data_IF_175945962405
#
_entry.id   IF_175945962405
#
_cell.length_a   1.000
_cell.length_b   1.000
_cell.length_c   1.000
_cell.angle_alpha   90.00
_cell.angle_beta   90.00
_cell.angle_gamma   90.00
#
_symmetry.space_group_name_H-M   'P 1'
#
loop_
_entity.id
_entity.type
_entity.pdbx_description
1 polymer ?
#
# COMPACT_ATOMS: atom_id res chain seq x y z
N UNK A 1 30.36 51.05 -38.98
CA UNK A 1 30.40 49.94 -38.15
C UNK A 1 31.80 50.24 -37.07
N UNK A 2 31.46 49.92 -35.96
CA UNK A 2 31.51 48.58 -35.28
C UNK A 2 30.42 47.92 -33.85
N UNK A 3 29.34 47.30 -34.45
CA UNK A 3 28.67 46.06 -33.40
C UNK A 3 29.92 45.31 -32.34
N UNK A 4 29.30 45.69 -31.21
CA UNK A 4 29.77 44.90 -29.76
C UNK A 4 29.02 44.60 -29.10
N UNK A 5 28.04 44.22 -29.04
CA UNK A 5 27.20 43.68 -27.76
C UNK A 5 26.79 42.10 -28.11
N UNK A 6 27.75 41.30 -27.23
CA UNK A 6 26.87 39.91 -26.03
C UNK A 6 27.91 39.61 -25.88
N UNK A 7 28.84 39.43 -24.35
CA UNK A 7 29.23 38.47 -23.58
C UNK A 7 28.46 36.80 -23.68
N UNK A 8 28.74 35.93 -24.16
CA UNK A 8 27.75 34.97 -24.08
C UNK A 8 28.86 33.60 -23.76
N UNK A 9 28.71 33.52 -22.43
CA UNK A 9 29.30 32.95 -20.89
C UNK A 9 29.91 31.53 -21.69
N UNK A 10 31.46 30.87 -20.75
CA UNK A 10 32.04 29.42 -21.59
C UNK A 10 31.15 28.74 -20.77
N UNK A 11 31.02 27.67 -21.81
CA UNK A 11 31.63 26.20 -21.21
C UNK A 11 30.93 24.89 -20.29
N UNK A 12 29.78 24.91 -20.53
CA UNK A 12 29.67 22.99 -19.16
C UNK A 12 28.62 22.22 -20.54
N UNK A 13 29.93 21.18 -20.70
CA UNK A 13 28.74 20.18 -21.38
C UNK A 13 28.51 19.07 -20.36
N UNK A 14 27.58 18.93 -19.94
CA UNK A 14 27.00 17.75 -18.79
C UNK A 14 25.06 18.06 -19.15
N UNK A 15 24.90 17.61 -20.37
CA UNK A 15 23.53 17.38 -20.11
C UNK A 15 23.52 16.01 -20.55
N UNK A 16 24.21 15.27 -20.69
CA UNK A 16 23.71 14.02 -20.11
C UNK A 16 22.82 12.84 -19.35
N UNK A 17 22.30 13.72 -18.48
CA UNK A 17 21.52 12.99 -16.94
C UNK A 17 20.14 13.62 -17.06
N UNK A 18 19.30 14.36 -18.28
CA UNK A 18 18.05 13.98 -18.08
C UNK A 18 17.85 12.46 -18.71
N UNK A 19 17.95 11.72 -17.35
CA UNK A 19 17.41 10.58 -17.40
C UNK A 19 17.68 10.08 -15.73
N UNK A 20 17.50 11.37 -14.70
CA UNK A 20 17.52 11.23 -13.37
C UNK A 20 16.18 11.52 -12.74
N UNK A 21 15.26 11.45 -13.81
CA UNK A 21 14.22 12.32 -13.53
C UNK A 21 12.98 11.02 -12.93
N UNK A 22 13.29 11.69 -11.75
CA UNK A 22 11.97 11.14 -10.49
C UNK A 22 11.54 9.54 -11.06
N UNK A 23 12.68 9.13 -10.79
CA UNK A 23 12.25 7.49 -9.55
C UNK A 23 11.30 8.22 -7.95
N UNK A 24 10.54 8.56 -8.23
CA UNK A 24 9.74 8.99 -7.61
C UNK A 24 9.31 7.56 -6.73
N UNK A 25 9.79 7.35 -5.58
CA UNK A 25 9.11 6.05 -4.28
C UNK A 25 7.77 6.43 -4.32
N UNK A 26 7.30 6.41 -5.62
CA UNK A 26 5.18 6.48 -5.54
C UNK A 26 5.21 4.97 -4.97
N UNK A 27 5.10 4.81 -3.35
CA UNK A 27 4.95 3.56 -3.02
C UNK A 27 3.33 3.73 -3.83
N UNK A 28 3.28 2.65 -4.15
CA UNK A 28 1.85 3.17 -5.16
C UNK A 28 0.68 1.91 -4.31
N UNK A 29 -0.06 3.04 -2.98
CA UNK A 29 -0.98 3.05 -2.20
C UNK A 29 -2.60 1.70 -2.52
N UNK A 30 -2.15 1.51 -3.78
CA UNK A 30 -3.27 0.21 -4.63
C UNK A 30 -2.57 -0.87 -4.21
N UNK A 31 -0.60 -0.79 -4.00
CA UNK A 31 -0.69 -2.14 -3.72
C UNK A 31 -0.22 -2.41 -2.53
N UNK A 32 -0.22 -1.53 -1.85
CA UNK A 32 0.10 -2.06 -0.56
C UNK A 32 -1.29 -2.50 -0.02
N UNK A 33 -2.41 -1.73 -0.26
CA UNK A 33 -3.90 -2.01 0.07
C UNK A 33 -4.01 -3.69 -0.83
N UNK A 34 -3.78 -3.99 -1.58
CA UNK A 34 -3.82 -5.28 -2.30
C UNK A 34 -3.00 -5.96 -1.06
N UNK A 35 -1.69 -5.59 -1.71
CA UNK A 35 -0.79 -6.44 -0.14
C UNK A 35 -1.35 -6.97 1.05
N UNK A 36 -1.79 -5.82 1.70
CA UNK A 36 -2.70 -6.32 3.16
C UNK A 36 -3.95 -6.85 2.94
N UNK A 37 -4.54 -6.53 1.97
CA UNK A 37 -5.46 -7.61 1.77
C UNK A 37 -5.50 -8.98 1.61
N UNK A 38 -4.81 -9.26 0.93
CA UNK A 38 -4.01 -10.46 0.34
C UNK A 38 -3.58 -11.50 1.83
N UNK A 39 -2.61 -10.65 2.35
CA UNK A 39 -2.12 -10.62 3.80
C UNK A 39 -3.12 -11.50 4.74
N UNK A 40 -4.61 -10.40 4.81
CA UNK A 40 -5.98 -10.35 5.56
C UNK A 40 -6.55 -11.98 5.37
N UNK A 41 -6.57 -12.58 3.55
CA UNK A 41 -6.88 -13.67 3.77
C UNK A 41 -6.52 -14.90 3.91
N UNK A 42 -4.76 -15.05 4.04
CA UNK A 42 -4.30 -16.06 4.36
C UNK A 42 -4.38 -16.22 5.78
N UNK A 43 -4.46 -14.40 6.64
CA UNK A 43 -4.75 -14.85 8.14
C UNK A 43 -5.60 -15.69 8.46
N UNK A 44 -6.64 -15.08 7.73
CA UNK A 44 -8.13 -15.65 7.86
C UNK A 44 -7.77 -17.62 7.48
N UNK A 45 -7.11 -17.83 6.29
CA UNK A 45 -7.15 -19.47 6.02
C UNK A 45 -6.43 -20.06 6.98
N UNK A 46 -5.39 -19.37 7.41
CA UNK A 46 -4.16 -19.88 8.41
C UNK A 46 -5.15 -20.08 10.14
N UNK A 47 -6.08 -19.36 10.37
CA UNK A 47 -7.05 -19.65 11.75
C UNK A 47 -7.89 -20.27 11.53
N UNK A 48 -8.56 -20.80 10.19
CA UNK A 48 -9.48 -21.44 10.12
C UNK A 48 -8.53 -23.40 9.82
N UNK A 49 -7.49 -23.18 9.38
CA UNK A 49 -6.51 -24.42 9.43
C UNK A 49 -6.45 -25.00 11.20
N UNK A 50 -5.93 -23.87 11.61
CA UNK A 50 -5.82 -24.16 12.89
C UNK A 50 -7.14 -24.22 14.11
N UNK A 51 -7.93 -24.00 13.32
CA UNK A 51 -9.51 -24.53 13.75
C UNK A 51 -9.67 -25.74 14.28
N UNK A 52 -9.80 -25.90 12.49
CA UNK A 52 -9.80 -27.55 12.31
C UNK A 52 -8.54 -28.91 12.56
N UNK A 53 -7.43 -28.33 13.05
CA UNK A 53 -6.50 -29.15 13.53
C UNK A 53 -6.65 -29.12 15.29
N UNK A 54 -7.75 -27.97 15.68
CA UNK A 54 -7.83 -28.30 17.25
C UNK A 54 -9.31 -29.55 17.26
N UNK A 55 -9.93 -28.73 16.09
CA UNK A 55 -11.27 -30.04 16.43
C UNK A 55 -11.03 -31.39 16.17
N UNK A 56 -9.80 -31.80 15.27
CA UNK A 56 -9.67 -32.68 15.21
C UNK A 56 -8.69 -33.70 16.47
N UNK A 57 -8.24 -32.94 17.34
CA UNK A 57 -7.85 -32.75 18.34
C UNK A 57 -6.37 -33.23 18.37
N UNK A 58 -5.71 -32.66 17.46
CA UNK A 58 -4.04 -32.65 17.22
C UNK A 58 -3.75 -31.26 17.93
N UNK A 59 -4.44 -30.23 17.97
CA UNK A 59 -3.50 -28.79 18.37
C UNK A 59 -3.25 -28.91 20.03
N UNK A 60 -2.21 -28.55 19.90
CA UNK A 60 -1.12 -29.02 20.86
C UNK A 60 -1.40 -27.58 22.18
N UNK A 61 -2.13 -26.47 21.29
CA UNK A 61 -2.37 -25.12 21.74
C UNK A 61 -3.71 -24.55 21.33
N UNK A 62 -4.60 -24.94 22.19
CA UNK A 62 -5.73 -24.32 22.24
C UNK A 62 -6.00 -22.25 22.12
N UNK A 63 -5.09 -21.83 22.95
CA UNK A 63 -4.63 -20.50 23.15
C UNK A 63 -4.09 -20.25 21.81
N UNK A 64 -3.20 -21.02 21.02
CA UNK A 64 -3.17 -20.31 19.69
C UNK A 64 -3.56 -20.35 18.51
N UNK A 65 -4.96 -20.68 18.66
CA UNK A 65 -6.16 -20.88 17.78
C UNK A 65 -6.69 -19.89 17.76
N UNK A 66 -7.16 -19.34 19.02
CA UNK A 66 -8.33 -18.52 20.00
C UNK A 66 -7.41 -16.98 19.53
N UNK A 67 -5.83 -17.21 19.40
CA UNK A 67 -5.18 -15.71 19.64
C UNK A 67 -5.17 -15.37 17.94
N UNK A 68 -5.11 -16.26 16.98
CA UNK A 68 -5.16 -16.34 15.92
C UNK A 68 -6.24 -15.87 15.04
N UNK A 69 -7.23 -16.37 15.69
CA UNK A 69 -8.87 -15.99 15.58
C UNK A 69 -9.52 -14.61 15.55
N UNK A 70 -8.90 -14.16 17.17
CA UNK A 70 -8.59 -13.07 17.69
C UNK A 70 -8.32 -11.70 16.42
N UNK A 71 -7.10 -12.28 16.30
CA UNK A 71 -6.27 -11.36 15.29
C UNK A 71 -6.63 -11.39 13.82
N UNK A 72 -7.35 -12.60 13.39
CA UNK A 72 -7.82 -12.30 11.83
C UNK A 72 -9.41 -11.50 11.82
N UNK A 73 -10.30 -11.66 13.19
CA UNK A 73 -11.09 -10.85 13.60
C UNK A 73 -10.59 -9.19 13.38
N UNK A 74 -9.93 -8.88 14.21
CA UNK A 74 -9.66 -7.11 14.48
C UNK A 74 -9.28 -7.06 13.12
N UNK A 75 -8.40 -7.53 12.48
CA UNK A 75 -7.56 -7.46 11.10
C UNK A 75 -8.93 -7.10 9.55
N UNK A 76 -10.21 -7.66 10.01
CA UNK A 76 -11.31 -7.92 9.30
C UNK A 76 -11.75 -6.38 9.86
N UNK A 77 -12.22 -6.49 10.60
CA UNK A 77 -12.53 -5.06 11.16
C UNK A 77 -11.99 -3.83 10.81
N UNK A 78 -10.52 -3.63 10.71
CA UNK A 78 -9.90 -2.65 10.24
C UNK A 78 -9.99 -2.57 8.81
N UNK A 79 -10.25 -3.69 8.17
CA UNK A 79 -9.75 -3.76 6.64
C UNK A 79 -11.80 -3.05 6.47
N UNK A 80 -12.43 -3.29 7.18
CA UNK A 80 -13.76 -2.50 6.38
C UNK A 80 -13.92 -1.32 7.10
N UNK A 81 -13.28 -0.90 8.02
CA UNK A 81 -13.19 0.69 8.19
C UNK A 81 -12.56 1.13 6.78
N UNK A 82 -11.22 0.47 6.82
CA UNK A 82 -10.39 1.13 5.76
C UNK A 82 -11.56 1.09 4.10
N UNK A 83 -12.21 0.28 3.72
CA UNK A 83 -12.76 0.26 2.94
C UNK A 83 -13.99 1.67 3.05
N UNK A 84 -14.30 1.45 4.06
CA UNK A 84 -15.84 2.26 4.05
C UNK A 84 -14.64 3.99 4.02
N UNK A 85 -13.37 4.57 4.42
CA UNK A 85 -13.20 5.70 4.30
C UNK A 85 -12.75 5.78 3.17
N UNK A 86 -12.34 4.77 2.04
CA UNK A 86 -11.71 4.95 0.79
C UNK A 86 -13.31 5.26 -0.08
N UNK A 87 -14.38 4.47 0.29
CA UNK A 87 -15.86 5.20 -0.88
C UNK A 87 -15.94 6.68 -0.19
N UNK A 88 -16.00 6.58 1.19
CA UNK A 88 -16.15 8.04 1.50
C UNK A 88 -15.29 9.28 0.74
N UNK A 89 -13.99 9.12 0.70
CA UNK A 89 -13.08 10.07 -0.31
C UNK A 89 -13.26 9.88 -1.49
N UNK A 90 -14.08 8.55 -2.33
CA UNK A 90 -14.05 8.69 -3.51
C UNK A 90 -15.32 9.91 -3.83
N UNK A 91 -16.51 9.29 -2.74
CA UNK A 91 -17.95 10.17 -2.84
C UNK A 91 -17.11 12.23 -2.83
N UNK A 92 -16.68 12.11 -1.93
CA UNK A 92 -16.17 13.59 -1.55
C UNK A 92 -15.38 14.15 -2.45
N UNK A 93 -14.91 13.72 -3.20
CA UNK A 93 -14.30 13.92 -4.79
C UNK A 93 -15.07 13.91 -5.70
N UNK A 94 -15.42 13.29 -5.71
CA UNK A 94 -17.04 13.95 -6.60
C UNK A 94 -17.65 14.49 -6.50
N UNK A 95 -18.53 15.23 -5.25
CA UNK A 95 -18.88 16.08 -4.68
C UNK A 95 -18.62 17.14 -5.03
N UNK A 96 -17.07 17.30 -4.33
CA UNK A 96 -16.35 18.90 -5.52
C UNK A 96 -16.47 19.06 -6.74
N UNK A 97 -16.40 18.06 -7.72
CA UNK A 97 -16.39 18.37 -9.31
C UNK A 97 -17.62 18.92 -9.81
N UNK A 98 -19.23 19.16 -8.78
CA UNK A 98 -19.92 19.50 -9.50
C UNK A 98 -20.08 21.05 -9.13
#
# INVERSE_FOLDING_TARGET
MPNINNINFLTTNNISNTQLIEKQNNIDFSKIVKEKIDQLNEKQVEAENKTIELIKGDAKDIHEVMLSVEEARLSLELAIQIRNKLVEAFQELNRMQL
#
